data_IF_473415180177
#
_entry.id   IF_473415180177
#
_cell.length_a   1.000
_cell.length_b   1.000
_cell.length_c   1.000
_cell.angle_alpha   90.00
_cell.angle_beta   90.00
_cell.angle_gamma   90.00
#
_symmetry.space_group_name_H-M   'P 1'
#
loop_
_entity.id
_entity.type
_entity.pdbx_description
1 polymer ?
#
# COMPACT_ATOMS: atom_id res chain seq x y z
N UNK A 1 7.19 -23.28 11.96
CA UNK A 1 8.28 -23.20 11.55
C UNK A 1 9.34 -22.40 12.47
N UNK A 2 10.64 -23.16 12.31
CA UNK A 2 11.55 -21.91 13.30
C UNK A 2 12.13 -20.66 12.24
N UNK A 3 12.38 -19.65 12.88
CA UNK A 3 13.17 -18.67 12.04
C UNK A 3 14.55 -19.15 11.75
N UNK A 4 15.11 -19.73 11.86
CA UNK A 4 16.53 -20.09 11.55
C UNK A 4 15.71 -21.41 10.12
N UNK A 5 15.28 -21.95 10.07
CA UNK A 5 14.13 -22.53 9.57
C UNK A 5 13.93 -22.06 7.93
N UNK A 6 12.88 -20.93 8.34
CA UNK A 6 12.05 -19.92 7.24
C UNK A 6 14.08 -19.85 6.42
N UNK A 7 14.66 -19.29 7.26
CA UNK A 7 15.76 -18.07 6.60
C UNK A 7 16.73 -19.29 5.65
N UNK A 8 17.01 -20.22 6.41
CA UNK A 8 17.62 -20.95 5.43
C UNK A 8 17.28 -21.61 4.01
N UNK A 9 15.46 -21.90 4.58
CA UNK A 9 14.93 -22.47 3.30
C UNK A 9 14.47 -20.96 2.24
N UNK A 10 14.38 -19.45 2.73
CA UNK A 10 14.65 -18.64 1.95
C UNK A 10 15.81 -18.19 1.30
N UNK A 11 17.22 -19.06 1.53
CA UNK A 11 18.47 -19.11 1.36
C UNK A 11 18.98 -17.72 1.85
N UNK A 12 18.96 -17.19 2.49
CA UNK A 12 19.33 -16.27 3.62
C UNK A 12 20.37 -16.43 4.28
N UNK A 13 21.49 -16.09 4.48
CA UNK A 13 22.94 -16.28 4.55
C UNK A 13 22.76 -16.77 6.04
N UNK A 14 21.66 -15.83 7.17
CA UNK A 14 21.75 -16.41 8.47
C UNK A 14 20.43 -15.83 9.06
N UNK A 15 19.24 -16.34 9.99
CA UNK A 15 18.36 -16.21 10.92
C UNK A 15 18.45 -14.52 11.60
N UNK A 16 19.75 -13.90 11.59
CA UNK A 16 20.49 -12.71 11.57
C UNK A 16 19.82 -11.73 10.79
N UNK A 17 19.85 -11.91 9.65
CA UNK A 17 19.07 -11.26 8.82
C UNK A 17 17.59 -11.05 8.70
N UNK A 18 16.96 -12.40 9.25
CA UNK A 18 15.29 -12.14 9.31
C UNK A 18 15.38 -10.83 11.03
N UNK A 19 16.14 -11.15 11.89
CA UNK A 19 16.12 -10.03 12.67
C UNK A 19 16.34 -8.94 12.75
N UNK A 20 17.11 -8.60 11.25
CA UNK A 20 17.39 -7.17 10.73
C UNK A 20 16.16 -6.45 10.18
N UNK A 21 15.41 -7.19 9.38
CA UNK A 21 14.37 -6.87 9.24
C UNK A 21 13.21 -6.93 10.40
N UNK A 22 12.87 -7.21 11.01
CA UNK A 22 11.99 -6.97 12.77
C UNK A 22 12.50 -5.61 12.95
N UNK A 23 13.84 -5.26 12.94
CA UNK A 23 14.25 -4.11 13.82
C UNK A 23 14.55 -3.03 12.93
N UNK A 24 14.09 -2.76 11.34
CA UNK A 24 14.04 -1.30 11.01
C UNK A 24 15.51 -0.86 10.92
N UNK A 25 16.78 -1.99 10.87
CA UNK A 25 17.96 -1.68 11.24
C UNK A 25 18.71 -1.63 9.92
N UNK A 26 18.62 -2.33 8.60
CA UNK A 26 18.90 -2.40 7.40
C UNK A 26 17.93 -2.07 6.40
N UNK A 27 18.96 -1.70 5.46
CA UNK A 27 18.27 -1.43 4.06
C UNK A 27 18.31 -2.68 3.21
N UNK A 28 16.11 -3.09 3.47
CA UNK A 28 15.58 -4.23 3.02
C UNK A 28 16.71 -4.36 1.48
N UNK A 29 17.53 -5.92 1.80
CA UNK A 29 17.56 -6.29 0.33
C UNK A 29 16.25 -7.06 -0.45
N UNK A 30 15.80 -6.76 -1.46
CA UNK A 30 14.54 -6.66 -1.60
C UNK A 30 14.23 -8.19 -2.60
N UNK A 31 15.66 -8.80 -2.93
CA UNK A 31 16.08 -10.22 -3.34
C UNK A 31 15.68 -10.66 -2.30
N UNK A 32 16.65 -10.82 -1.41
CA UNK A 32 16.24 -11.81 -0.29
C UNK A 32 14.69 -11.44 0.81
N UNK A 33 13.72 -10.54 0.69
CA UNK A 33 12.96 -9.96 1.27
C UNK A 33 11.43 -10.96 0.22
N UNK A 34 11.78 -10.74 -1.12
CA UNK A 34 10.92 -11.97 -2.14
C UNK A 34 11.16 -13.00 -1.70
N UNK A 35 12.42 -13.48 -1.92
CA UNK A 35 12.22 -14.91 -1.62
C UNK A 35 12.51 -15.46 0.12
N UNK A 36 11.82 -14.89 1.16
CA UNK A 36 11.31 -14.95 2.11
C UNK A 36 9.99 -14.85 2.15
N UNK A 37 8.95 -13.74 1.34
CA UNK A 37 7.84 -13.93 1.15
C UNK A 37 7.39 -15.30 0.62
N UNK A 38 7.96 -15.76 -0.41
CA UNK A 38 7.79 -16.67 -1.67
C UNK A 38 7.46 -18.17 -0.46
N UNK A 39 8.65 -18.50 0.20
CA UNK A 39 8.61 -19.05 1.08
C UNK A 39 8.01 -19.28 2.21
N UNK A 40 7.59 -17.71 2.67
CA UNK A 40 6.51 -18.92 3.89
C UNK A 40 5.10 -18.50 3.24
N UNK A 41 4.67 -18.17 2.25
CA UNK A 41 3.62 -18.16 1.34
C UNK A 41 2.76 -16.63 1.62
N UNK A 42 3.71 -15.63 2.29
CA UNK A 42 3.10 -14.39 2.91
C UNK A 42 3.54 -13.24 2.06
N UNK A 43 2.80 -11.79 1.64
CA UNK A 43 3.49 -10.94 1.25
C UNK A 43 4.12 -9.77 2.14
N UNK A 44 5.17 -9.00 1.73
CA UNK A 44 6.18 -8.07 2.66
C UNK A 44 5.08 -7.05 3.56
N UNK A 45 4.26 -7.01 3.20
CA UNK A 45 2.83 -6.34 3.91
C UNK A 45 2.29 -7.03 5.44
N UNK A 46 2.57 -8.39 5.07
CA UNK A 46 2.02 -9.41 5.67
C UNK A 46 3.07 -9.70 7.28
N UNK A 47 4.26 -9.81 6.17
CA UNK A 47 5.86 -9.69 7.62
C UNK A 47 5.96 -8.83 7.96
N UNK A 48 6.14 -7.84 7.65
CA UNK A 48 5.82 -6.34 8.32
C UNK A 48 5.18 -5.97 9.14
N UNK A 49 3.64 -6.57 9.30
CA UNK A 49 2.68 -6.03 10.05
C UNK A 49 2.62 -4.64 9.93
N UNK A 50 2.21 -3.69 8.94
CA UNK A 50 1.61 -2.55 8.64
C UNK A 50 -0.24 -2.99 8.94
N UNK A 51 -0.41 -3.23 10.54
CA UNK A 51 -1.39 -3.86 10.49
C UNK A 51 -2.39 -2.12 10.61
N UNK A 52 -1.92 -1.34 10.52
CA UNK A 52 -3.05 0.19 9.73
C UNK A 52 -3.08 0.17 8.60
N UNK A 53 -2.36 0.07 7.51
CA UNK A 53 -2.16 -0.71 6.20
C UNK A 53 -3.50 -1.24 5.73
N UNK A 54 -4.65 -0.89 5.69
CA UNK A 54 -6.00 -1.56 4.98
C UNK A 54 -6.18 -1.68 3.58
N UNK A 55 -5.71 -2.63 3.10
CA UNK A 55 -5.48 -2.87 1.40
C UNK A 55 -6.65 -2.89 1.16
N UNK A 56 -7.48 -3.80 1.50
CA UNK A 56 -9.24 -3.38 1.09
C UNK A 56 -9.37 -2.09 0.09
N UNK A 57 -9.16 -0.55 1.50
CA UNK A 57 -9.63 0.32 1.08
C UNK A 57 -8.34 0.90 0.05
N UNK A 58 -7.02 0.78 0.23
CA UNK A 58 -6.63 1.25 -0.97
C UNK A 58 -6.89 0.61 -2.24
N UNK A 59 -7.31 -0.70 -2.86
CA UNK A 59 -7.68 -1.41 -3.61
C UNK A 59 -8.73 -0.24 -4.19
N UNK A 60 -9.76 -0.35 -3.63
CA UNK A 60 -11.18 0.91 -3.63
C UNK A 60 -10.67 2.16 -4.07
N UNK A 61 -9.61 2.71 -3.49
CA UNK A 61 -9.05 3.96 -3.60
C UNK A 61 -8.88 3.73 -4.91
N UNK A 62 -7.70 3.25 -5.63
CA UNK A 62 -7.02 3.00 -6.53
C UNK A 62 -8.21 2.95 -7.88
N UNK A 63 -9.11 2.47 -7.78
CA UNK A 63 -10.26 1.76 -8.78
C UNK A 63 -11.14 3.17 -8.76
N UNK A 64 -11.57 3.87 -7.73
CA UNK A 64 -12.12 5.24 -7.50
C UNK A 64 -11.36 6.24 -8.49
N UNK A 65 -10.00 6.50 -8.38
CA UNK A 65 -9.11 7.49 -8.71
C UNK A 65 -9.19 6.93 -10.50
N UNK A 66 -9.11 5.78 -10.84
CA UNK A 66 -8.82 5.56 -12.39
C UNK A 66 -10.06 5.98 -12.65
N UNK A 67 -11.16 5.44 -11.79
CA UNK A 67 -12.73 5.78 -13.36
C UNK A 67 -12.97 7.26 -13.21
N UNK A 68 -12.19 7.74 -11.59
CA UNK A 68 -12.59 9.50 -11.85
C UNK A 68 -11.42 10.30 -12.70
N UNK A 69 -10.46 9.77 -13.49
CA UNK A 69 -9.53 9.88 -14.09
C UNK A 69 -10.47 9.63 -16.03
N UNK A 70 -10.64 8.43 -16.32
CA UNK A 70 -11.54 8.24 -17.06
C UNK A 70 -12.56 8.94 -17.40
N UNK A 71 -13.47 9.03 -16.56
CA UNK A 71 -14.53 10.13 -16.62
C UNK A 71 -14.35 11.55 -17.10
N UNK A 72 -13.23 11.88 -16.39
CA UNK A 72 -12.79 13.50 -16.49
C UNK A 72 -11.61 13.77 -17.89
N UNK A 73 -11.39 12.19 -18.47
CA UNK A 73 -10.08 12.68 -19.77
C UNK A 73 -8.40 12.79 -19.01
N UNK A 74 -8.57 12.93 -17.81
CA UNK A 74 -7.53 13.65 -17.20
C UNK A 74 -6.12 12.52 -17.49
N UNK A 75 -4.90 12.65 -17.51
CA UNK A 75 -3.40 12.22 -17.47
C UNK A 75 -2.86 12.87 -16.55
N UNK A 76 -2.42 12.34 -15.69
CA UNK A 76 -1.61 12.70 -14.90
C UNK A 76 -0.01 11.65 -15.00
N UNK A 77 1.18 11.92 -14.52
CA UNK A 77 2.28 11.59 -14.18
C UNK A 77 2.09 10.35 -13.61
N UNK A 78 2.35 9.25 -13.42
CA UNK A 78 2.31 8.02 -12.73
C UNK A 78 2.56 8.14 -11.37
N UNK A 79 3.58 8.80 -11.08
CA UNK A 79 3.95 9.14 -9.57
C UNK A 79 2.92 10.55 -8.87
N UNK A 80 2.72 11.25 -9.87
CA UNK A 80 1.67 12.59 -9.26
C UNK A 80 -0.15 11.30 -9.04
N UNK A 81 -0.58 10.15 -9.72
CA UNK A 81 -1.26 9.39 -9.35
C UNK A 81 -1.14 8.28 -8.24
N UNK A 82 -0.09 8.31 -8.06
CA UNK A 82 0.44 7.15 -6.90
C UNK A 82 0.17 8.50 -5.90
N UNK A 83 0.52 9.41 -6.12
CA UNK A 83 0.16 10.42 -4.54
C UNK A 83 -0.78 10.85 -4.03
N UNK A 84 -1.79 10.84 -5.51
CA UNK A 84 -2.95 10.77 -5.07
C UNK A 84 -3.74 9.76 -4.61
N UNK A 85 -3.61 8.68 -5.09
CA UNK A 85 -4.28 7.67 -4.25
C UNK A 85 -3.85 7.42 -2.87
N UNK A 86 -2.58 7.90 -2.24
CA UNK A 86 -2.48 8.05 -0.65
C UNK A 86 -2.80 8.86 0.05
N UNK A 87 -3.06 10.20 -0.65
CA UNK A 87 -3.67 11.25 0.14
C UNK A 87 -5.52 11.24 0.51
N UNK A 88 -5.86 10.23 -1.13
CA UNK A 88 -7.69 9.92 -0.99
C UNK A 88 -7.46 8.71 0.48
N UNK A 89 -6.58 7.91 0.28
CA UNK A 89 -6.06 6.50 1.25
C UNK A 89 -6.12 7.67 3.05
N UNK A 90 -5.52 8.56 2.98
CA UNK A 90 -5.01 9.19 4.29
C UNK A 90 -5.95 9.63 4.90
N UNK A 91 -7.14 10.66 3.66
CA UNK A 91 -8.34 11.56 4.53
C UNK A 91 -9.35 10.27 4.71
N UNK A 92 -9.46 9.36 3.72
CA UNK A 92 -10.72 7.87 4.25
C UNK A 92 -10.24 7.43 5.18
N UNK A 93 -8.76 7.06 5.87
CA UNK A 93 -8.24 6.21 7.16
C UNK A 93 -9.15 7.27 8.27
N UNK A 94 -8.38 8.86 8.41
CA UNK A 94 -8.90 9.85 8.90
C UNK A 94 -10.82 9.88 9.04
N UNK A 95 -11.16 10.11 7.99
CA UNK A 95 -12.32 10.56 7.91
C UNK A 95 -13.32 9.40 6.70
N UNK A 96 -13.51 8.52 7.45
CA UNK A 96 -14.01 7.16 6.61
C UNK A 96 -15.64 7.51 5.54
N UNK A 97 -16.48 8.51 6.07
CA UNK A 97 -17.49 9.03 5.61
C UNK A 97 -17.24 10.11 4.70
N UNK A 98 -16.15 10.59 4.39
CA UNK A 98 -16.82 12.32 4.20
C UNK A 98 -16.39 12.09 2.56
N UNK A 99 -16.18 11.23 2.07
CA UNK A 99 -15.92 10.50 0.36
C UNK A 99 -16.83 9.89 0.35
N UNK A 100 -17.89 9.51 1.12
CA UNK A 100 -18.72 8.00 0.48
C UNK A 100 -19.92 8.62 0.05
N UNK A 101 -20.56 8.24 -1.27
CA UNK A 101 -21.91 8.46 -1.59
C UNK A 101 -22.99 8.22 -0.61
N UNK A 102 -23.94 7.83 -0.98
CA UNK A 102 -25.23 8.00 -0.44
C UNK A 102 -25.59 5.97 -0.46
N UNK A 103 -24.58 5.63 -1.33
CA UNK A 103 -24.76 4.39 -1.57
C UNK A 103 -23.44 3.68 -1.33
N UNK A 104 -23.01 4.36 -0.09
CA UNK A 104 -21.27 3.84 0.60
C UNK A 104 -20.02 3.63 -0.36
N UNK A 105 -20.11 3.78 -1.76
CA UNK A 105 -19.04 4.20 -2.91
C UNK A 105 -18.43 5.43 -2.79
N UNK A 106 -17.07 5.60 -3.24
CA UNK A 106 -16.25 6.56 -3.11
C UNK A 106 -16.66 7.50 -4.12
N UNK A 107 -16.95 9.00 -4.15
CA UNK A 107 -17.13 9.99 -4.38
C UNK A 107 -16.07 10.96 -4.77
N UNK A 108 -14.89 10.92 -5.36
CA UNK A 108 -14.14 11.90 -5.46
C UNK A 108 -14.07 13.35 -5.72
N UNK A 109 -15.83 13.76 -6.59
CA UNK A 109 -16.11 14.57 -7.15
C UNK A 109 -15.44 16.09 -6.25
N UNK A 110 -15.56 15.85 -4.81
CA UNK A 110 -15.74 17.15 -3.96
C UNK A 110 -14.57 17.07 -3.54
N UNK A 111 -13.61 16.42 -3.49
CA UNK A 111 -11.96 16.09 -3.06
C UNK A 111 -11.23 16.90 -4.33
N UNK A 112 -11.85 16.19 -5.37
CA UNK A 112 -10.63 17.12 -6.67
C UNK A 112 -11.13 18.05 -7.01
N UNK A 113 -12.56 18.79 -6.62
CA UNK A 113 -13.14 20.18 -7.00
C UNK A 113 -12.02 20.95 -5.82
N UNK A 114 -11.75 20.36 -4.29
CA UNK A 114 -10.58 21.27 -3.74
C UNK A 114 -9.32 20.70 -4.36
N UNK A 115 -9.38 20.00 -4.59
CA UNK A 115 -7.67 19.82 -5.41
C UNK A 115 -6.98 20.43 -6.41
N UNK A 116 -8.27 20.45 -7.29
CA UNK A 116 -8.23 22.04 -8.27
C UNK A 116 -7.29 23.34 -8.08
N UNK A 117 -7.02 23.43 -6.95
CA UNK A 117 -6.67 24.84 -6.47
C UNK A 117 -5.25 24.65 -6.27
N UNK A 118 -4.98 23.17 -6.44
CA UNK A 118 -3.70 22.85 -5.89
C UNK A 118 -2.55 22.08 -7.27
N UNK A 119 -3.35 21.61 -8.46
CA UNK A 119 -2.78 20.98 -9.70
C UNK A 119 -2.59 21.55 -11.04
#
# INVERSE_FOLDING_TARGET
MSGEAAANAAGLSSAQTLYGYEKDRREPDFSALIRLCNTLGETPNSLFSFPDFNRALMADVMVAVDEFMAANRRKVDPGVKAQLCFAVYDALEAEPDKLRDHNGRLNLSELMGLMRLAL
#
